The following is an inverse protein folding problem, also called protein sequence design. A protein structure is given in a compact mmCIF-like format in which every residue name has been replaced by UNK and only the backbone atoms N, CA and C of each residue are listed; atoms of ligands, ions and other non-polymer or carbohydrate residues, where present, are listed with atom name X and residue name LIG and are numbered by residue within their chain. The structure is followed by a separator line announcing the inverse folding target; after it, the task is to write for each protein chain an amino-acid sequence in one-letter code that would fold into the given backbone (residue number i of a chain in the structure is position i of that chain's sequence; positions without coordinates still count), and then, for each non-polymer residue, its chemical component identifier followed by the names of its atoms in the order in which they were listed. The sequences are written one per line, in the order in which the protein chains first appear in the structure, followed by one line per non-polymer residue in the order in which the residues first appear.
data_IF_868606694608
#
_entry.id   IF_868606694608
#
_cell.length_a   1.000
_cell.length_b   1.000
_cell.length_c   1.000
_cell.angle_alpha   90.00
_cell.angle_beta   90.00
_cell.angle_gamma   90.00
#
_symmetry.space_group_name_H-M   'P 1'
#
loop_
_entity.id
_entity.type
_entity.pdbx_description
1 polymer ?
#
# COMPACT_ATOMS: atom_id res chain seq x y z
N UNK A 1 34.42 46.94 0.66
CA UNK A 1 33.11 46.27 0.17
C UNK A 1 32.62 45.18 0.20
N UNK A 2 31.70 44.94 1.36
CA UNK A 2 30.88 43.70 1.70
C UNK A 2 30.29 42.73 0.70
N UNK A 3 30.54 41.80 0.22
CA UNK A 3 29.43 41.53 -0.73
C UNK A 3 28.86 40.70 0.04
N UNK A 4 27.53 40.93 0.45
CA UNK A 4 26.52 40.10 1.26
C UNK A 4 25.92 38.77 -0.07
N UNK A 5 26.26 37.68 0.50
CA UNK A 5 25.94 36.70 -0.03
C UNK A 5 24.29 35.81 0.55
N UNK A 6 23.58 36.36 -0.45
CA UNK A 6 22.43 35.64 -0.44
C UNK A 6 22.18 34.22 -0.35
N UNK A 7 21.99 33.22 0.88
CA UNK A 7 21.88 32.27 0.62
C UNK A 7 20.59 31.80 0.47
N UNK A 8 20.04 31.64 -0.91
CA UNK A 8 18.97 31.22 -0.87
C UNK A 8 18.46 29.69 -0.29
N UNK A 9 17.78 29.30 0.91
CA UNK A 9 17.73 27.95 1.17
C UNK A 9 16.22 27.34 0.59
N UNK A 10 16.45 26.74 -0.37
CA UNK A 10 15.25 25.90 -1.50
C UNK A 10 15.04 25.06 -0.20
N UNK A 11 13.91 25.10 0.96
CA UNK A 11 13.41 24.12 1.21
C UNK A 11 12.71 23.00 0.21
N UNK A 12 13.38 21.69 -0.45
CA UNK A 12 12.51 21.16 -1.24
C UNK A 12 11.78 20.19 0.00
N UNK A 13 10.14 20.48 -0.02
CA UNK A 13 9.66 19.70 0.42
C UNK A 13 9.24 18.12 -0.15
N UNK A 14 10.38 17.23 0.21
CA UNK A 14 9.37 16.16 -0.50
C UNK A 14 8.63 15.80 0.27
N UNK A 15 7.48 15.69 -0.15
CA UNK A 15 6.35 15.33 0.22
C UNK A 15 5.92 13.95 -0.23
N UNK A 16 7.20 12.84 1.04
CA UNK A 16 7.13 11.36 0.62
C UNK A 16 5.31 11.15 0.58
N UNK A 17 5.18 10.72 -0.79
CA UNK A 17 4.05 10.06 -0.79
C UNK A 17 3.68 9.09 -0.66
N UNK A 18 2.81 9.04 0.56
CA UNK A 18 2.25 7.72 1.35
C UNK A 18 2.27 6.73 0.31
N UNK A 19 3.38 5.84 0.54
CA UNK A 19 3.52 4.50 -0.31
C UNK A 19 2.25 3.63 -0.54
N UNK A 20 1.20 4.09 -1.39
CA UNK A 20 -0.17 3.70 -1.52
C UNK A 20 0.11 2.32 -2.06
N UNK A 21 0.08 1.32 -0.75
CA UNK A 21 0.62 -0.13 -0.87
C UNK A 21 -0.95 -0.46 -1.36
N UNK A 22 -1.58 -0.21 -1.84
CA UNK A 22 -2.89 -0.67 -2.19
C UNK A 22 -3.30 0.14 -4.00
N UNK A 23 -2.28 0.78 -4.83
CA UNK A 23 -2.39 0.96 -5.84
C UNK A 23 -2.27 0.39 -6.94
N UNK A 24 -2.81 -0.14 -7.55
CA UNK A 24 -2.94 -0.50 -8.59
C UNK A 24 -1.61 -0.61 -9.82
N UNK A 25 -0.88 -1.46 -9.62
CA UNK A 25 0.35 -1.10 -10.74
C UNK A 25 0.43 -2.85 -11.03
N UNK A 26 1.17 -3.06 -11.82
CA UNK A 26 2.12 -4.90 -12.07
C UNK A 26 2.09 -5.49 -11.19
N UNK A 27 3.40 -4.33 -10.45
CA UNK A 27 3.91 -5.03 -9.47
C UNK A 27 3.06 -5.23 -8.39
N UNK A 28 2.34 -4.08 -7.90
CA UNK A 28 1.44 -4.34 -6.59
C UNK A 28 -0.01 -5.29 -7.00
N UNK A 29 -0.06 -5.83 -8.14
CA UNK A 29 -1.03 -6.38 -8.32
C UNK A 29 -0.96 -7.72 -8.47
N UNK A 30 0.33 -8.72 -8.34
CA UNK A 30 0.91 -9.61 -8.67
C UNK A 30 1.13 -10.20 -7.29
N UNK A 31 0.58 -11.57 -7.14
CA UNK A 31 0.26 -11.99 -6.12
C UNK A 31 -1.16 -11.92 -5.23
N UNK A 32 -1.53 -10.85 -5.63
CA UNK A 32 -2.65 -10.41 -5.07
C UNK A 32 -3.58 -11.94 -4.22
N UNK A 33 -4.10 -12.86 -5.36
CA UNK A 33 -4.71 -13.59 -4.84
C UNK A 33 -4.28 -14.69 -4.08
N UNK A 34 -2.84 -14.89 -3.98
CA UNK A 34 -2.34 -15.39 -2.95
C UNK A 34 -2.29 -15.19 -1.21
N UNK A 35 -2.28 -13.75 -1.80
CA UNK A 35 -2.09 -12.56 -0.26
C UNK A 35 -3.58 -12.33 0.11
N UNK A 36 -4.81 -12.58 -0.41
CA UNK A 36 -6.02 -12.96 -0.32
C UNK A 36 -6.46 -14.11 0.38
N UNK A 37 -5.94 -15.76 -0.17
CA UNK A 37 -5.97 -16.81 0.46
C UNK A 37 -5.17 -16.96 1.61
N UNK A 38 -4.15 -16.61 1.79
CA UNK A 38 -3.46 -16.22 2.64
C UNK A 38 -4.18 -15.40 3.94
N UNK A 39 -3.96 -14.48 4.18
CA UNK A 39 -5.11 -13.63 5.29
C UNK A 39 -6.56 -14.10 5.31
N UNK A 40 -7.17 -14.65 4.30
CA UNK A 40 -7.95 -15.70 4.73
C UNK A 40 -7.92 -17.09 5.77
N UNK A 41 -6.83 -17.85 5.68
CA UNK A 41 -6.54 -18.75 5.98
C UNK A 41 -6.08 -18.26 7.58
N UNK A 42 -5.29 -16.88 7.58
CA UNK A 42 -5.02 -16.82 9.03
C UNK A 42 -6.11 -16.10 9.74
N UNK A 43 -7.14 -15.66 8.83
CA UNK A 43 -8.76 -15.54 9.87
C UNK A 43 -8.86 -16.60 10.70
N UNK A 44 -8.87 -17.66 9.77
CA UNK A 44 -9.71 -18.60 10.54
C UNK A 44 -8.98 -19.48 12.00
N UNK A 45 -7.66 -18.90 12.35
CA UNK A 45 -6.80 -19.47 13.20
C UNK A 45 -7.09 -18.25 14.46
N UNK A 46 -6.70 -18.95 15.72
CA UNK A 46 -7.32 -17.97 17.14
C UNK A 46 -6.31 -17.21 17.19
N UNK A 47 -7.00 -16.00 16.99
CA UNK A 47 -6.27 -14.69 17.58
C UNK A 47 -6.29 -13.85 18.17
N UNK A 48 -5.49 -12.78 18.62
CA UNK A 48 -6.14 -11.57 19.66
C UNK A 48 -7.17 -10.61 18.65
N UNK A 49 -8.31 -10.14 19.41
CA UNK A 49 -9.09 -8.82 19.05
C UNK A 49 -8.65 -8.06 17.73
N UNK A 50 -7.18 -7.53 18.58
CA UNK A 50 -6.28 -6.56 17.38
C UNK A 50 -5.76 -7.26 16.15
N UNK A 51 -5.62 -8.74 16.31
CA UNK A 51 -4.74 -8.88 15.14
C UNK A 51 -6.27 -9.80 14.12
N UNK A 52 -6.83 -10.21 14.62
CA UNK A 52 -8.01 -10.27 14.01
C UNK A 52 -8.86 -9.51 12.87
N UNK A 53 -8.78 -7.91 13.79
CA UNK A 53 -9.16 -6.69 13.01
C UNK A 53 -8.62 -6.82 11.94
N UNK A 54 -7.05 -6.39 12.30
CA UNK A 54 -5.89 -6.01 11.23
C UNK A 54 -6.37 -7.00 9.99
N UNK A 55 -6.49 -8.32 10.18
CA UNK A 55 -6.63 -9.50 8.72
C UNK A 55 -7.84 -8.62 8.66
N UNK A 56 -9.36 -8.26 8.96
CA UNK A 56 -10.54 -8.19 8.04
C UNK A 56 -9.87 -6.79 7.31
N UNK A 57 -9.27 -5.84 7.70
CA UNK A 57 -8.66 -4.58 7.22
C UNK A 57 -7.81 -4.94 5.77
N UNK A 58 -6.57 -5.56 6.17
CA UNK A 58 -5.63 -6.15 5.35
C UNK A 58 -6.69 -7.07 3.84
N UNK A 59 -7.50 -8.01 4.43
CA UNK A 59 -8.19 -8.67 3.37
C UNK A 59 -9.76 -7.09 2.27
N UNK A 60 -9.58 -6.47 3.39
CA UNK A 60 -10.92 -5.33 2.81
C UNK A 60 -9.78 -4.37 1.44
N UNK A 61 -8.62 -3.85 1.92
CA UNK A 61 -7.63 -3.23 1.36
C UNK A 61 -7.54 -4.12 0.39
N UNK A 62 -7.08 -5.53 0.34
CA UNK A 62 -6.33 -6.58 -0.77
C UNK A 62 -7.70 -6.57 -1.60
N UNK A 63 -8.75 -6.35 -1.24
CA UNK A 63 -9.96 -7.03 -2.11
C UNK A 63 -10.21 -5.46 -3.31
N UNK A 64 -9.84 -4.46 -2.80
CA UNK A 64 -9.97 -3.35 -3.43
C UNK A 64 -8.75 -2.83 -4.37
N UNK A 65 -7.35 -3.27 -3.86
CA UNK A 65 -6.42 -3.23 -4.99
C UNK A 65 -6.99 -4.33 -6.36
N UNK A 66 -7.21 -5.56 -5.79
CA UNK A 66 -7.89 -6.82 -6.77
C UNK A 66 -8.53 -6.23 -7.64
N UNK A 67 -9.85 -5.80 -7.09
CA UNK A 67 -10.37 -4.98 -8.19
C UNK A 67 -10.21 -3.63 -9.04
N UNK A 68 -9.42 -3.11 -8.36
CA UNK A 68 -8.48 -1.99 -9.06
C UNK A 68 -7.24 -3.05 -9.82
N UNK A 69 -6.76 -3.44 -10.02
CA UNK A 69 -5.87 -4.66 -10.79
C UNK A 69 -6.66 -5.23 -11.80
N UNK A 70 -8.09 -5.55 -11.81
CA UNK A 70 -8.68 -6.24 -12.90
C UNK A 70 -9.57 -5.39 -13.61
N UNK A 71 -9.83 -4.19 -12.76
CA UNK A 71 -10.20 -2.96 -13.63
C UNK A 71 -9.07 -2.60 -14.37
N UNK A 72 -7.98 -2.72 -14.39
CA UNK A 72 -6.74 -2.18 -15.15
C UNK A 72 -6.17 -3.52 -15.77
N UNK A 73 -7.05 -4.18 -16.09
CA UNK A 73 -6.18 -5.64 -16.58
C UNK A 73 -5.14 -6.12 -16.41
N UNK A 74 -4.66 -5.89 -15.45
CA UNK A 74 -2.99 -6.38 -14.71
C UNK A 74 -3.62 -8.10 -14.08
N UNK A 75 -2.48 -8.72 -14.37
CA UNK A 75 -1.97 -9.92 -13.66
C UNK A 75 -2.33 -10.06 -12.11
N UNK A 76 -3.43 -10.64 -11.66
CA UNK A 76 -3.49 -11.01 -9.83
C UNK A 76 -2.50 -12.00 -9.47
N UNK A 77 -2.21 -13.28 -10.23
CA UNK A 77 -1.74 -14.53 -9.53
C UNK A 77 -0.47 -14.33 -8.76
#
# INVERSE_FOLDING_TARGET
MKKAALIATILISTTLHADDKYKASEYACHGVDKKIERIRKLQHQKHTSSKAEYYRNEKRELKKLQASCKKKKFSTE
#
